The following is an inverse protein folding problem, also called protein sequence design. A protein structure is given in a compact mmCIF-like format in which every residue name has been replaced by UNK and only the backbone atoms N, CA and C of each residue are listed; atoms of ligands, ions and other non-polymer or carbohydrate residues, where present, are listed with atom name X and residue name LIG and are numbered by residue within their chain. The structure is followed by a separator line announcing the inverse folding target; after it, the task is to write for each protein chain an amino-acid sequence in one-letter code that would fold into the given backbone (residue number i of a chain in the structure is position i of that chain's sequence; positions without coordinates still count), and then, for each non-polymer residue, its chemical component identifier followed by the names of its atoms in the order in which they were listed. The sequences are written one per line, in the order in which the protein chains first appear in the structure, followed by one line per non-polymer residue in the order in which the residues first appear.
data_IF_465053206938
#
_entry.id   IF_465053206938
#
_cell.length_a   1.000
_cell.length_b   1.000
_cell.length_c   1.000
_cell.angle_alpha   90.00
_cell.angle_beta   90.00
_cell.angle_gamma   90.00
#
_symmetry.space_group_name_H-M   'P 1'
#
loop_
_entity.id
_entity.type
_entity.pdbx_description
1 polymer ?
#
# COMPACT_ATOMS: atom_id res chain seq x y z
N UNK A 1 -0.14 9.71 -12.59
CA UNK A 1 -1.43 8.93 -13.41
C UNK A 1 -2.43 9.43 -12.88
N UNK A 2 -3.44 9.14 -13.16
CA UNK A 2 -5.39 9.72 -12.69
C UNK A 2 -5.47 8.99 -10.82
N UNK A 3 -4.82 7.80 -10.72
CA UNK A 3 -4.61 6.83 -9.10
C UNK A 3 -4.36 7.83 -8.37
N UNK A 4 -2.75 8.36 -9.13
CA UNK A 4 -2.00 9.64 -7.87
C UNK A 4 -2.90 10.36 -7.58
N UNK A 5 -2.94 11.48 -8.35
CA UNK A 5 -3.69 12.40 -8.32
C UNK A 5 -4.84 12.34 -7.44
N UNK A 6 -5.74 11.22 -7.68
CA UNK A 6 -6.74 11.33 -6.86
C UNK A 6 -6.32 11.04 -5.45
N UNK A 7 -5.51 9.84 -4.92
CA UNK A 7 -5.26 9.69 -4.12
C UNK A 7 -4.22 11.29 -3.24
N UNK A 8 -3.38 11.87 -3.84
CA UNK A 8 -3.32 13.02 -3.30
C UNK A 8 -4.16 13.74 -3.04
N UNK A 9 -5.10 14.03 -3.95
CA UNK A 9 -6.01 15.06 -3.45
C UNK A 9 -7.13 14.38 -2.21
N UNK A 10 -7.12 13.52 -2.28
CA UNK A 10 -8.14 12.84 -1.11
C UNK A 10 -7.45 12.44 0.34
N UNK A 11 -6.06 12.86 0.54
CA UNK A 11 -5.12 12.46 1.74
C UNK A 11 -4.39 14.32 1.83
N UNK A 12 -4.35 14.72 0.57
CA UNK A 12 -3.57 16.34 0.97
C UNK A 12 -2.05 15.94 1.32
N UNK A 13 -1.27 14.89 0.49
CA UNK A 13 -0.14 14.40 0.89
C UNK A 13 0.69 14.28 -0.73
N UNK A 14 1.58 14.81 -0.63
CA UNK A 14 2.31 13.86 -2.03
C UNK A 14 2.83 12.56 -1.91
N UNK A 15 2.36 11.83 -3.31
CA UNK A 15 2.92 10.32 -3.49
C UNK A 15 3.74 10.33 -4.55
N UNK A 16 4.46 11.33 -5.02
CA UNK A 16 5.27 11.25 -6.39
C UNK A 16 6.51 10.73 -6.00
N UNK A 17 6.71 10.09 -4.81
CA UNK A 17 7.89 9.35 -4.59
C UNK A 17 7.20 7.94 -4.33
N UNK A 18 6.22 7.55 -4.25
CA UNK A 18 5.60 6.21 -3.98
C UNK A 18 5.82 5.45 -5.44
N UNK A 19 6.50 4.25 -4.88
CA UNK A 19 6.47 3.22 -6.27
C UNK A 19 5.83 2.01 -5.59
N UNK A 20 5.14 1.40 -6.91
CA UNK A 20 4.36 0.15 -6.45
C UNK A 20 5.27 -1.23 -7.67
N UNK A 21 4.99 -1.85 -6.86
CA UNK A 21 5.56 -3.56 -6.80
C UNK A 21 4.28 -4.07 -7.07
N UNK A 22 4.32 -4.58 -8.01
CA UNK A 22 3.15 -5.76 -8.74
C UNK A 22 3.92 -6.87 -9.57
N UNK A 23 4.89 -7.35 -9.64
CA UNK A 23 5.56 -7.97 -9.99
C UNK A 23 5.79 -9.30 -8.97
N UNK A 24 6.63 -10.62 -9.90
CA UNK A 24 7.20 -11.71 -8.92
C UNK A 24 7.43 -12.24 -7.93
N UNK A 25 8.45 -10.84 -7.29
CA UNK A 25 9.07 -10.70 -6.31
C UNK A 25 8.09 -10.30 -5.39
N UNK A 26 7.00 -8.85 -5.32
CA UNK A 26 6.12 -8.62 -4.55
C UNK A 26 5.21 -9.48 -4.05
N UNK A 27 4.81 -10.04 -4.93
CA UNK A 27 3.50 -11.47 -5.14
C UNK A 27 4.20 -12.47 -4.09
N UNK A 28 5.74 -12.83 -4.42
CA UNK A 28 6.31 -13.66 -3.22
C UNK A 28 6.76 -13.15 -1.95
N UNK A 29 7.23 -11.96 -1.53
CA UNK A 29 7.14 -11.82 -0.54
C UNK A 29 5.67 -11.35 0.44
N UNK A 30 4.81 -10.76 -0.47
CA UNK A 30 3.19 -10.92 0.22
C UNK A 30 2.77 -12.39 0.39
N UNK A 31 3.47 -13.13 -0.12
CA UNK A 31 2.66 -14.75 0.13
C UNK A 31 3.16 -15.52 1.46
N UNK A 32 4.74 -14.99 1.46
CA UNK A 32 5.53 -15.42 2.90
C UNK A 32 5.36 -14.88 4.00
N UNK A 33 4.65 -13.07 3.99
CA UNK A 33 3.99 -12.89 4.68
C UNK A 33 2.78 -12.73 5.08
N UNK A 34 2.04 -13.54 4.04
CA UNK A 34 0.73 -13.94 4.50
C UNK A 34 -0.37 -12.94 4.48
N UNK A 35 0.06 -11.43 3.14
CA UNK A 35 -0.24 -10.61 3.18
C UNK A 35 -0.76 -10.46 1.91
N UNK A 36 -2.25 -9.10 1.35
CA UNK A 36 -2.68 -8.94 -0.07
C UNK A 36 -1.90 -7.47 -0.27
N UNK A 37 -1.20 -6.93 0.53
CA UNK A 37 -0.36 -5.59 0.23
C UNK A 37 0.51 -5.45 1.47
N UNK A 38 1.73 -4.89 1.34
CA UNK A 38 2.30 -3.75 2.40
C UNK A 38 3.10 -3.12 1.98
N UNK A 39 3.25 -2.20 2.64
CA UNK A 39 3.98 -0.64 2.57
C UNK A 39 5.64 -0.54 3.55
N UNK A 40 6.73 -0.81 2.65
CA UNK A 40 7.87 -0.55 3.70
C UNK A 40 8.17 1.31 3.00
N UNK A 41 8.49 1.93 3.64
CA UNK A 41 9.04 3.39 3.44
C UNK A 41 8.07 3.77 2.06
N UNK A 42 8.86 4.20 1.04
CA UNK A 42 7.84 4.64 0.00
C UNK A 42 7.53 3.52 -1.14
N UNK A 43 7.87 2.54 -0.81
CA UNK A 43 7.29 1.45 -1.67
C UNK A 43 6.16 0.14 -1.11
N UNK A 44 5.48 -0.01 -2.18
CA UNK A 44 4.09 -0.37 -1.86
C UNK A 44 4.06 -1.89 -2.78
N UNK A 45 3.65 -3.12 -2.10
CA UNK A 45 4.09 -4.36 -2.75
C UNK A 45 2.55 -4.61 -2.48
N UNK A 46 1.86 -5.21 -3.81
CA UNK A 46 0.82 -5.67 -4.02
C UNK A 46 1.12 -7.46 -4.35
N UNK A 47 0.53 -8.29 -3.54
CA UNK A 47 0.02 -9.54 -4.01
C UNK A 47 -1.08 -9.85 -5.72
N UNK A 48 -0.53 -10.59 -6.11
CA UNK A 48 -1.17 -11.27 -7.46
C UNK A 48 -2.63 -10.20 -7.19
N UNK A 49 -3.16 -10.06 -8.27
CA UNK A 49 -4.29 -9.62 -8.37
C UNK A 49 -5.04 -8.27 -7.62
N UNK A 50 -4.31 -8.03 -6.46
CA UNK A 50 -4.56 -7.31 -5.16
C UNK A 50 -4.15 -5.53 -6.00
N UNK A 51 -3.57 -5.55 -6.73
CA UNK A 51 -3.29 -3.77 -7.35
C UNK A 51 -4.63 -3.70 -8.58
N UNK A 52 -5.59 -3.13 -8.07
CA UNK A 52 -6.28 -2.37 -9.22
C UNK A 52 -7.35 -1.20 -8.96
N UNK A 53 -6.46 -0.01 -9.21
CA UNK A 53 -6.90 1.09 -8.98
C UNK A 53 -8.34 1.38 -9.29
N UNK A 54 -9.07 0.46 -10.54
CA UNK A 54 -9.92 0.70 -11.61
C UNK A 54 -11.27 0.67 -10.52
N UNK A 55 -10.96 -0.34 -9.84
CA UNK A 55 -12.46 -0.76 -8.93
C UNK A 55 -12.35 -0.32 -7.50
N UNK A 56 -13.27 -0.32 -6.48
CA UNK A 56 -13.41 0.36 -5.76
C UNK A 56 -12.71 -0.17 -4.82
N UNK A 57 -12.29 -1.96 -4.29
CA UNK A 57 -12.05 -3.08 -3.41
C UNK A 57 -9.84 -2.59 -3.75
N UNK A 58 -9.56 -2.46 -4.93
CA UNK A 58 -8.00 -2.45 -4.69
C UNK A 58 -7.87 -0.71 -5.19
N UNK A 59 -8.84 0.26 -4.97
CA UNK A 59 -8.66 1.54 -4.75
C UNK A 59 -8.51 1.97 -3.03
N UNK A 60 -9.69 0.90 -2.59
CA UNK A 60 -9.62 1.18 -1.13
C UNK A 60 -8.14 0.37 -0.43
N UNK A 61 -7.77 -0.85 -0.76
CA UNK A 61 -6.61 -0.90 -0.62
C UNK A 61 -5.11 -0.41 -0.38
N UNK A 62 -5.18 0.36 -2.03
CA UNK A 62 -3.94 1.43 -2.17
C UNK A 62 -4.46 2.73 -1.43
N UNK A 63 -5.32 3.09 -0.99
CA UNK A 63 -5.47 4.18 0.05
C UNK A 63 -5.09 3.92 1.59
N UNK A 64 -5.73 2.37 2.21
CA UNK A 64 -4.97 1.67 3.31
C UNK A 64 -3.57 1.93 3.48
N UNK A 65 -2.94 1.12 2.51
CA UNK A 65 -1.35 0.82 2.40
C UNK A 65 -0.46 2.15 2.06
N UNK A 66 -1.75 3.51 1.34
CA UNK A 66 -1.02 5.02 1.66
C UNK A 66 -0.52 5.64 2.94
N UNK A 67 -1.41 5.03 3.81
CA UNK A 67 -2.00 6.14 5.25
C UNK A 67 -0.72 4.95 5.88
N UNK A 68 -0.38 4.21 5.82
CA UNK A 68 0.96 3.54 6.24
C UNK A 68 2.44 3.40 5.21
N UNK A 69 2.42 4.24 4.67
CA UNK A 69 3.83 5.24 3.97
C UNK A 69 3.94 6.47 3.70
N UNK A 70 2.20 6.98 4.46
CA UNK A 70 2.79 8.90 4.18
C UNK A 70 2.87 8.94 5.22
N UNK A 71 4.21 9.23 5.79
CA UNK A 71 5.08 10.22 6.55
C UNK A 71 4.54 11.45 6.97
N UNK A 72 3.29 11.44 7.96
CA UNK A 72 2.89 12.22 8.87
C UNK A 72 3.64 11.81 9.99
N UNK A 73 4.42 12.55 10.76
CA UNK A 73 4.85 12.23 12.02
C UNK A 73 3.80 12.31 13.12
N UNK A 74 3.36 10.78 13.11
CA UNK A 74 2.25 10.45 14.22
C UNK A 74 3.10 9.04 14.96
N UNK A 75 3.55 9.59 16.17
CA UNK A 75 4.30 8.75 16.85
C UNK A 75 4.78 7.14 16.36
N UNK A 76 5.77 7.16 16.54
CA UNK A 76 6.48 5.74 16.05
C UNK A 76 5.71 4.10 17.21
N UNK A 77 4.90 3.85 16.94
CA UNK A 77 4.12 3.16 17.89
C UNK A 77 4.80 1.77 16.30
N UNK A 78 5.38 1.30 16.99
CA UNK A 78 6.34 -0.08 16.33
C UNK A 78 6.02 -0.84 14.84
N UNK A 79 6.67 -1.46 14.21
CA UNK A 79 6.37 -1.83 12.89
C UNK A 79 5.64 -3.12 13.07
N UNK A 80 4.29 -2.65 13.49
CA UNK A 80 3.27 -3.35 13.56
C UNK A 80 3.24 -3.93 11.69
N UNK A 81 3.50 -4.88 11.73
CA UNK A 81 3.30 -5.42 10.15
C UNK A 81 1.62 -5.46 10.30
N UNK A 82 1.69 -4.50 8.99
CA UNK A 82 -0.57 -4.05 9.53
C UNK A 82 -1.41 -4.92 9.15
N UNK A 83 -2.17 -4.59 9.61
CA UNK A 83 -3.30 -5.80 9.79
C UNK A 83 -3.85 -6.35 8.89
N UNK A 84 -3.24 -6.50 7.53
CA UNK A 84 -3.69 -7.20 6.22
C UNK A 84 -2.60 -8.79 6.46
N UNK A 85 -2.08 -8.57 7.38
CA UNK A 85 -1.07 -9.49 7.42
C UNK A 85 -1.48 -10.61 8.32
N UNK A 86 -3.05 -10.36 9.32
CA UNK A 86 -3.66 -11.31 10.00
C UNK A 86 -4.88 -11.32 9.99
N UNK A 87 -4.87 -10.92 8.32
CA UNK A 87 -6.62 -11.15 8.20
C UNK A 87 -6.49 -12.67 7.32
N UNK A 88 -6.49 -13.67 8.25
CA UNK A 88 -6.76 -14.81 8.06
C UNK A 88 -8.15 -15.33 7.87
#
# INVERSE_FOLDING_TARGET
TKTRAEMENSFGVDFSQVNIHTDGEAVQLNKDLGAHAFTHGKDVYFNAGKYNPDNSSGKHLLAHELTHGAGKNKHPEKPEISSNVLQR
#
